data_IF_100624852831
#
_entry.id   IF_100624852831
#
_cell.length_a   1.000
_cell.length_b   1.000
_cell.length_c   1.000
_cell.angle_alpha   90.00
_cell.angle_beta   90.00
_cell.angle_gamma   90.00
#
_symmetry.space_group_name_H-M   'P 1'
#
loop_
_entity.id
_entity.type
_entity.pdbx_description
1 polymer ?
#
# COMPACT_ATOMS: atom_id res chain seq x y z
N UNK A 1 -0.96 5.51 14.72
CA UNK A 1 -1.92 4.90 15.25
C UNK A 1 -2.78 5.02 14.05
N UNK A 2 -3.10 6.26 13.20
CA UNK A 2 -4.13 6.10 12.31
C UNK A 2 -3.52 5.66 10.97
N UNK A 3 -2.47 5.55 10.50
CA UNK A 3 -1.83 5.26 9.59
C UNK A 3 -1.45 3.37 9.57
N UNK A 4 -1.81 3.12 11.13
CA UNK A 4 -1.48 1.76 11.36
C UNK A 4 -2.53 1.21 10.69
N UNK A 5 -3.69 1.46 10.89
CA UNK A 5 -5.17 1.03 10.78
C UNK A 5 -5.31 0.85 9.15
N UNK A 6 -4.77 1.74 8.48
CA UNK A 6 -4.69 1.90 7.29
C UNK A 6 -4.58 0.42 6.24
N UNK A 7 -3.33 0.22 6.91
CA UNK A 7 -2.18 -0.83 6.18
C UNK A 7 -2.94 -2.23 7.02
N UNK A 8 -3.67 -2.22 7.57
CA UNK A 8 -4.48 -3.84 8.44
C UNK A 8 -5.95 -3.88 7.46
N UNK A 9 -6.24 -2.65 7.32
CA UNK A 9 -8.10 -2.87 6.83
C UNK A 9 -7.14 -2.42 4.83
N UNK A 10 -6.26 -2.34 4.44
CA UNK A 10 -6.05 -3.01 3.25
C UNK A 10 -5.74 -3.64 2.48
N UNK A 11 -4.90 -4.91 3.43
CA UNK A 11 -4.80 -5.93 3.41
C UNK A 11 -6.09 -7.01 2.89
N UNK A 12 -6.93 -6.90 3.66
CA UNK A 12 -8.71 -7.50 3.51
C UNK A 12 -9.30 -7.14 2.46
N UNK A 13 -9.19 -5.44 2.35
CA UNK A 13 -9.85 -5.19 1.12
C UNK A 13 -9.12 -6.05 -0.16
N UNK A 14 -7.74 -6.30 -0.58
CA UNK A 14 -6.99 -6.67 -1.44
C UNK A 14 -7.74 -7.63 -2.17
N UNK A 15 -7.37 -8.85 -0.93
CA UNK A 15 -7.78 -10.00 -1.05
C UNK A 15 -9.74 -9.78 -1.38
N UNK A 16 -10.94 -9.33 -0.96
CA UNK A 16 -11.90 -9.47 -1.21
C UNK A 16 -12.20 -8.76 -2.83
N UNK A 17 -11.57 -7.74 -3.05
CA UNK A 17 -11.56 -7.33 -4.41
C UNK A 17 -10.90 -8.63 -5.52
N UNK A 18 -9.87 -8.92 -5.37
CA UNK A 18 -9.59 -10.30 -5.69
C UNK A 18 -10.67 -11.50 -6.27
N UNK A 19 -11.20 -11.95 -5.17
CA UNK A 19 -12.27 -12.85 -5.01
C UNK A 19 -13.62 -12.23 -5.95
N UNK A 20 -13.26 -11.14 -6.03
CA UNK A 20 -14.96 -9.89 -7.05
C UNK A 20 -14.19 -10.04 -8.04
N UNK A 21 -13.34 -9.98 -8.46
CA UNK A 21 -12.68 -10.21 -10.18
C UNK A 21 -12.91 -11.58 -10.46
N UNK A 22 -12.39 -12.36 -10.06
CA UNK A 22 -12.16 -13.70 -10.03
C UNK A 22 -14.22 -14.17 -10.38
N UNK A 23 -15.07 -14.17 -9.23
CA UNK A 23 -16.37 -14.38 -9.39
C UNK A 23 -16.87 -13.39 -10.81
N UNK A 24 -16.79 -12.44 -11.06
CA UNK A 24 -16.88 -11.46 -12.34
C UNK A 24 -16.20 -12.73 -13.89
N UNK A 25 -15.44 -13.13 -13.51
CA UNK A 25 -14.54 -13.70 -14.64
C UNK A 25 -15.12 -14.87 -14.81
N UNK A 26 -15.91 -15.68 -13.91
CA UNK A 26 -16.61 -17.19 -13.96
C UNK A 26 -15.62 -18.02 -13.39
N UNK A 27 -13.89 -17.57 -13.34
CA UNK A 27 -12.91 -18.23 -12.43
C UNK A 27 -13.02 -19.09 -11.64
N UNK A 28 -13.08 -20.15 -11.60
CA UNK A 28 -13.47 -21.28 -10.62
C UNK A 28 -12.53 -21.46 -9.09
N UNK A 29 -12.15 -21.35 -8.31
CA UNK A 29 -11.22 -21.53 -7.58
C UNK A 29 -10.46 -22.61 -7.34
N UNK A 30 -9.42 -23.13 -8.68
CA UNK A 30 -9.50 -24.08 -8.27
C UNK A 30 -7.69 -23.82 -7.69
N UNK A 31 -7.05 -24.76 -7.42
CA UNK A 31 -5.48 -24.99 -7.06
C UNK A 31 -4.83 -24.07 -7.82
N UNK A 32 -4.90 -24.46 -9.31
CA UNK A 32 -3.87 -23.34 -10.14
C UNK A 32 -4.35 -22.39 -9.99
N UNK A 33 -5.39 -21.47 -10.14
CA UNK A 33 -5.80 -20.30 -9.54
C UNK A 33 -5.88 -19.39 -8.66
N UNK A 34 -5.56 -20.08 -7.49
CA UNK A 34 -5.40 -19.81 -5.85
C UNK A 34 -4.12 -20.18 -5.67
N UNK A 35 -3.15 -20.67 -6.31
CA UNK A 35 -1.81 -20.94 -6.17
C UNK A 35 -1.52 -19.59 -7.29
N UNK A 36 -1.86 -19.21 -8.23
CA UNK A 36 -1.43 -17.91 -8.91
C UNK A 36 -1.85 -16.32 -8.23
N UNK A 37 -2.81 -16.41 -7.53
CA UNK A 37 -3.50 -15.49 -6.63
C UNK A 37 -2.81 -15.17 -5.72
N UNK A 38 -2.86 -16.20 -4.80
CA UNK A 38 -0.99 -16.19 -3.69
C UNK A 38 -0.55 -15.59 -3.79
N UNK A 39 0.32 -16.37 -5.04
CA UNK A 39 1.38 -15.39 -5.36
C UNK A 39 1.41 -13.87 -5.74
N UNK A 40 0.44 -13.33 -6.20
CA UNK A 40 -0.10 -12.05 -6.96
C UNK A 40 0.01 -11.56 -5.48
N UNK A 41 -0.59 -11.51 -4.77
CA UNK A 41 -1.09 -11.04 -3.62
C UNK A 41 0.34 -11.13 -2.73
N UNK A 42 1.01 -12.49 -2.50
CA UNK A 42 2.55 -11.53 -1.76
C UNK A 42 3.25 -10.77 -2.57
N UNK A 43 3.25 -10.48 -4.12
CA UNK A 43 4.39 -9.11 -4.57
C UNK A 43 3.62 -8.51 -4.49
N UNK A 44 2.06 -8.26 -4.89
CA UNK A 44 1.43 -6.65 -4.63
C UNK A 44 1.56 -6.35 -2.74
N UNK A 45 1.70 -7.31 -1.61
CA UNK A 45 1.71 -7.29 -0.75
C UNK A 45 2.82 -6.41 0.14
N UNK A 46 3.87 -7.21 -0.67
CA UNK A 46 5.56 -6.96 -0.63
C UNK A 46 5.58 -5.06 -1.05
N UNK A 47 5.60 -4.99 -1.80
CA UNK A 47 5.03 -3.51 -2.69
C UNK A 47 4.68 -2.48 -2.16
N UNK A 48 3.46 -3.19 -1.86
CA UNK A 48 2.36 -2.32 -0.18
C UNK A 48 3.22 -1.74 0.81
N UNK A 49 3.90 -2.52 1.33
CA UNK A 49 4.84 -2.44 2.79
C UNK A 49 5.63 -2.19 2.90
N UNK A 50 6.65 -2.04 1.50
CA UNK A 50 7.67 -1.11 1.41
C UNK A 50 7.58 0.13 1.22
N UNK A 51 5.83 0.79 -0.07
CA UNK A 51 5.73 1.67 0.10
C UNK A 51 5.29 2.61 0.80
N UNK A 52 4.35 1.64 2.15
CA UNK A 52 4.23 2.46 3.40
C UNK A 52 5.51 2.59 4.64
N UNK A 53 6.60 2.05 4.64
CA UNK A 53 7.49 2.14 5.33
C UNK A 53 8.04 2.97 4.83
N UNK A 54 8.41 3.29 3.58
CA UNK A 54 9.19 4.14 2.54
C UNK A 54 8.59 6.16 2.79
N UNK A 55 7.37 5.81 2.48
CA UNK A 55 6.32 7.13 3.22
C UNK A 55 6.75 7.57 4.52
N UNK A 56 6.42 6.38 5.45
CA UNK A 56 6.78 6.81 6.47
C UNK A 56 7.72 7.54 6.62
N UNK A 57 9.09 6.76 6.56
CA UNK A 57 10.72 7.24 6.76
C UNK A 57 10.28 8.81 6.55
N UNK A 58 9.67 8.93 5.01
CA UNK A 58 9.82 10.43 4.47
C UNK A 58 9.54 11.58 5.22
N UNK A 59 8.28 10.78 5.56
CA UNK A 59 7.31 11.76 6.62
C UNK A 59 8.14 12.29 7.69
N UNK A 60 8.49 11.28 8.64
CA UNK A 60 9.73 11.60 9.87
C UNK A 60 10.84 12.13 9.64
N UNK A 61 11.60 11.79 8.43
CA UNK A 61 12.64 12.93 7.70
C UNK A 61 12.19 14.37 7.84
N UNK A 62 10.96 14.41 6.95
CA UNK A 62 10.68 15.71 6.79
C UNK A 62 9.97 16.85 8.56
N UNK A 63 9.56 16.23 9.00
CA UNK A 63 9.45 16.56 10.50
C UNK A 63 10.62 16.78 11.38
N UNK A 64 11.69 15.78 11.22
CA UNK A 64 13.03 16.04 11.71
C UNK A 64 13.51 17.22 11.10
N UNK A 65 13.72 17.44 9.94
CA UNK A 65 14.35 18.82 8.89
C UNK A 65 13.00 19.71 9.28
N UNK A 66 12.09 19.71 9.97
CA UNK A 66 10.88 20.72 9.76
C UNK A 66 10.43 20.80 11.30
N UNK A 67 11.49 21.30 12.20
CA UNK A 67 10.54 21.21 14.30
C UNK A 67 9.61 22.01 14.02
N UNK A 68 8.19 22.25 14.27
CA UNK A 68 7.24 23.01 14.38
C UNK A 68 6.25 23.26 13.28
N UNK A 69 6.66 22.51 12.10
CA UNK A 69 6.26 22.82 10.35
C UNK A 69 4.97 21.93 10.28
N UNK A 70 3.50 22.30 10.26
CA UNK A 70 2.71 21.06 10.02
C UNK A 70 2.31 20.91 8.21
N UNK A 71 3.07 19.25 8.26
CA UNK A 71 2.71 18.81 6.78
C UNK A 71 1.73 18.92 6.30
N UNK A 72 1.24 20.10 5.60
CA UNK A 72 0.17 20.37 4.95
C UNK A 72 0.25 21.03 3.57
N UNK A 73 -0.67 20.69 2.87
CA UNK A 73 -1.22 21.42 1.39
C UNK A 73 -0.43 20.16 0.21
N UNK A 74 0.42 21.77 -0.26
CA UNK A 74 1.70 21.23 -1.25
C UNK A 74 2.35 20.34 -0.67
N UNK A 75 3.11 20.49 0.67
CA UNK A 75 4.28 19.51 1.17
C UNK A 75 3.96 18.52 1.35
N UNK A 76 2.36 18.58 2.31
CA UNK A 76 2.18 16.73 1.95
C UNK A 76 2.19 16.22 1.04
N UNK A 77 1.37 16.54 -0.53
CA UNK A 77 1.65 16.16 -1.77
C UNK A 77 3.02 15.85 -2.25
N UNK A 78 3.89 16.70 -1.81
CA UNK A 78 5.61 16.53 -2.67
C UNK A 78 6.15 15.54 -1.95
N UNK A 79 6.07 15.42 -0.73
CA UNK A 79 6.40 14.28 0.00
C UNK A 79 6.01 13.10 -0.06
N UNK A 80 4.76 13.05 -0.63
CA UNK A 80 4.24 11.89 -0.98
C UNK A 80 4.28 11.16 -2.27
N UNK A 81 4.52 12.27 -3.17
CA UNK A 81 4.74 11.76 -4.38
C UNK A 81 6.61 11.17 -4.75
N UNK A 82 7.12 11.92 -3.80
CA UNK A 82 8.48 11.82 -4.09
C UNK A 82 8.60 10.26 -3.11
N UNK A 83 8.07 10.21 -1.78
CA UNK A 83 8.25 8.55 -1.73
C UNK A 83 7.24 8.07 -2.37
N UNK A 84 6.96 7.83 -3.22
CA UNK A 84 6.12 6.98 -3.92
C UNK A 84 7.30 6.77 -5.06
N UNK A 85 7.82 7.50 -5.97
CA UNK A 85 8.75 7.70 -7.25
C UNK A 85 9.95 6.71 -6.39
N UNK A 86 10.15 6.69 -5.46
CA UNK A 86 11.13 5.75 -4.91
C UNK A 86 11.49 4.59 -4.81
N UNK A 87 10.14 4.11 -4.52
CA UNK A 87 9.65 2.33 -4.33
C UNK A 87 9.09 2.09 -5.71
N UNK A 88 9.30 2.13 -7.05
CA UNK A 88 9.14 1.84 -8.59
C UNK A 88 10.19 2.28 -9.27
#
# INVERSE_FOLDING_TARGET
>A
LRSSLVAIISLPVGVLIAFIVMRYQGINANIMSLGGIAIAIGAMVDAAVVMIENAHKKVEAWHAANPGEELKGEHHWHVMTEAAAEVG
#
